data_IF_527864396250
#
_entry.id   IF_527864396250
#
_cell.length_a   1.000
_cell.length_b   1.000
_cell.length_c   1.000
_cell.angle_alpha   90.00
_cell.angle_beta   90.00
_cell.angle_gamma   90.00
#
_symmetry.space_group_name_H-M   'P 1'
#
loop_
_entity.id
_entity.type
_entity.pdbx_description
1 polymer ?
#
# COMPACT_ATOMS: atom_id res chain seq x y z
N UNK A 1 0.36 2.55 4.45
CA UNK A 1 1.41 2.50 5.26
C UNK A 1 1.20 3.68 6.24
N UNK A 2 1.48 4.79 5.44
CA UNK A 2 2.22 6.34 5.64
C UNK A 2 0.80 6.53 7.10
N UNK A 3 0.04 6.52 6.70
CA UNK A 3 -1.34 6.61 8.05
C UNK A 3 -0.66 5.46 9.40
N UNK A 4 -0.81 4.22 8.66
CA UNK A 4 -0.68 3.22 9.88
C UNK A 4 0.65 3.62 10.98
N UNK A 5 1.78 4.08 10.34
CA UNK A 5 2.63 4.38 10.85
C UNK A 5 2.84 5.60 11.58
N UNK A 6 2.24 6.71 10.87
CA UNK A 6 1.94 8.00 11.42
C UNK A 6 3.25 8.68 10.70
N UNK A 7 3.99 8.53 9.87
CA UNK A 7 4.88 8.97 9.41
C UNK A 7 5.50 10.47 8.93
N UNK A 8 5.16 11.21 9.30
CA UNK A 8 5.32 13.11 8.83
C UNK A 8 5.63 13.11 7.62
N UNK A 9 6.95 12.64 7.04
CA UNK A 9 7.60 12.29 5.66
C UNK A 9 6.96 12.10 4.74
N UNK A 10 6.58 10.70 5.02
CA UNK A 10 5.21 9.78 4.14
C UNK A 10 4.05 10.57 3.92
N UNK A 11 3.33 10.81 4.88
CA UNK A 11 2.10 11.78 5.10
C UNK A 11 2.51 13.06 3.99
N UNK A 12 3.26 13.57 4.54
CA UNK A 12 3.74 15.05 3.67
C UNK A 12 3.89 14.91 1.78
N UNK A 13 4.95 13.60 2.05
CA UNK A 13 4.70 13.59 0.57
C UNK A 13 3.60 12.88 -0.65
N UNK A 14 2.77 12.32 0.49
CA UNK A 14 1.46 12.20 -0.04
C UNK A 14 0.04 13.28 -0.40
N UNK A 15 0.50 14.16 0.16
CA UNK A 15 -0.52 15.18 0.66
C UNK A 15 -0.40 16.43 -0.11
N UNK A 16 1.09 16.85 -0.93
CA UNK A 16 1.62 17.56 -1.25
C UNK A 16 1.92 17.38 -2.84
N UNK A 17 1.29 15.84 -2.97
CA UNK A 17 1.45 14.67 -4.37
C UNK A 17 3.18 14.98 -5.02
N UNK A 18 4.33 14.95 -4.07
CA UNK A 18 5.28 14.97 -4.53
C UNK A 18 5.79 13.38 -5.29
N UNK A 19 6.51 13.61 -6.00
CA UNK A 19 7.33 12.53 -7.28
C UNK A 19 8.32 11.69 -5.99
N UNK A 20 7.90 10.63 -4.80
CA UNK A 20 8.10 10.65 -3.83
C UNK A 20 9.37 8.95 -4.87
N UNK A 21 9.25 9.19 -5.57
CA UNK A 21 10.11 7.71 -6.22
C UNK A 21 11.38 8.30 -7.02
N UNK A 22 11.05 9.86 -7.43
CA UNK A 22 12.28 10.06 -8.13
C UNK A 22 13.14 10.84 -7.00
N UNK A 23 12.50 11.36 -5.50
CA UNK A 23 12.91 11.65 -4.76
C UNK A 23 13.96 10.59 -3.79
N UNK A 24 13.21 9.45 -3.81
CA UNK A 24 13.69 8.03 -3.31
C UNK A 24 15.09 7.28 -4.04
N UNK A 25 15.11 7.77 -5.53
CA UNK A 25 16.28 7.67 -6.27
C UNK A 25 17.46 8.15 -5.79
N UNK A 26 17.17 9.79 -5.82
CA UNK A 26 18.01 10.60 -5.69
C UNK A 26 19.02 10.07 -4.47
N UNK A 27 18.08 10.33 -3.67
CA UNK A 27 18.19 9.91 -2.03
C UNK A 27 19.51 8.63 -1.85
N UNK A 28 18.67 7.88 -1.81
CA UNK A 28 19.33 6.81 -2.16
C UNK A 28 20.30 6.02 -2.93
N UNK A 29 20.88 6.75 -3.91
CA UNK A 29 21.57 6.20 -4.93
C UNK A 29 21.58 5.22 -6.11
N UNK A 30 19.39 5.21 -6.10
CA UNK A 30 19.74 3.84 -7.07
C UNK A 30 19.43 4.10 -8.66
N UNK A 31 20.04 3.12 -9.23
CA UNK A 31 19.72 3.08 -10.66
C UNK A 31 18.78 3.39 -11.53
N UNK A 32 17.93 3.72 -11.30
CA UNK A 32 16.72 4.23 -11.51
C UNK A 32 15.14 4.21 -10.84
N UNK A 33 14.21 5.19 -11.22
CA UNK A 33 12.91 5.59 -10.47
C UNK A 33 12.09 4.21 -10.28
N UNK A 34 11.96 3.40 -11.46
CA UNK A 34 11.70 2.12 -11.24
C UNK A 34 12.26 1.10 -10.19
N UNK A 35 13.42 0.93 -10.23
CA UNK A 35 13.76 0.33 -8.83
C UNK A 35 13.79 0.76 -7.75
N UNK A 36 14.00 2.20 -7.66
CA UNK A 36 12.98 3.25 -6.32
C UNK A 36 12.03 2.98 -5.78
N UNK A 37 10.83 2.49 -7.10
CA UNK A 37 9.45 1.95 -6.69
C UNK A 37 9.34 0.63 -6.24
N UNK A 38 10.33 -0.05 -6.98
CA UNK A 38 10.36 -2.05 -6.58
C UNK A 38 10.69 -1.78 -5.02
N UNK A 39 11.96 -1.08 -4.86
CA UNK A 39 12.62 -1.03 -3.22
C UNK A 39 11.61 -0.86 -2.51
N UNK A 40 10.46 0.57 -2.45
CA UNK A 40 9.79 1.10 -1.38
C UNK A 40 8.98 0.01 -0.99
N UNK A 41 8.14 -0.71 -2.42
CA UNK A 41 7.25 -1.96 -2.38
C UNK A 41 7.85 -3.08 -1.10
N UNK A 42 8.67 -2.98 -1.88
CA UNK A 42 9.33 -4.51 -1.19
C UNK A 42 9.68 -4.14 0.46
N UNK A 43 10.20 -3.02 0.44
CA UNK A 43 10.97 -3.05 1.85
C UNK A 43 9.57 -2.15 2.93
N UNK A 44 8.77 -1.84 2.52
CA UNK A 44 7.34 -1.57 3.31
C UNK A 44 6.79 -2.80 3.67
N UNK A 45 6.31 -3.71 2.72
CA UNK A 45 5.74 -5.06 3.17
C UNK A 45 6.47 -6.29 3.28
N UNK A 46 7.81 -6.13 3.64
CA UNK A 46 8.82 -7.04 4.00
C UNK A 46 9.97 -6.63 4.70
N UNK A 47 9.69 -6.33 5.83
CA UNK A 47 11.19 -6.03 6.60
C UNK A 47 11.69 -6.79 7.35
N UNK A 48 12.12 -8.09 7.04
CA UNK A 48 12.48 -9.43 7.35
C UNK A 48 13.52 -9.34 8.45
N UNK A 49 13.21 -8.99 9.70
CA UNK A 49 13.60 -8.35 11.21
C UNK A 49 14.78 -7.78 11.41
N UNK A 50 15.41 -7.63 10.42
CA UNK A 50 16.77 -6.50 10.50
C UNK A 50 17.37 -5.87 9.10
N UNK A 51 17.76 -4.81 9.42
CA UNK A 51 18.49 -4.37 8.30
C UNK A 51 19.25 -4.80 7.29
N UNK A 52 20.31 -5.77 7.86
CA UNK A 52 21.23 -6.71 7.68
C UNK A 52 20.38 -8.11 7.02
N UNK A 53 19.34 -8.50 7.41
CA UNK A 53 18.23 -9.47 6.75
C UNK A 53 17.90 -9.19 5.53
N UNK A 54 16.83 -7.73 5.92
CA UNK A 54 16.71 -6.80 4.60
C UNK A 54 17.57 -6.76 3.26
N UNK A 55 18.72 -6.39 3.58
CA UNK A 55 19.85 -6.16 3.02
C UNK A 55 20.61 -7.44 2.32
N UNK A 56 20.30 -8.71 2.87
CA UNK A 56 20.32 -9.68 2.61
C UNK A 56 19.87 -10.64 1.40
N UNK A 57 18.49 -10.58 1.85
CA UNK A 57 17.28 -10.60 0.70
C UNK A 57 17.65 -10.03 -0.64
N UNK A 58 17.64 -8.57 -0.51
CA UNK A 58 18.20 -7.43 -2.04
C UNK A 58 19.32 -8.02 -2.37
N UNK A 59 20.39 -8.68 -1.86
CA UNK A 59 21.02 -9.02 -2.66
C UNK A 59 21.25 -10.42 -3.02
N UNK A 60 20.37 -11.20 -3.11
CA UNK A 60 19.99 -12.51 -3.38
C UNK A 60 19.29 -12.34 -4.39
N UNK A 61 18.17 -11.48 -4.55
CA UNK A 61 16.88 -11.16 -5.34
C UNK A 61 17.33 -11.05 -6.73
N UNK A 62 16.87 -12.08 -7.49
CA UNK A 62 17.14 -11.58 -8.96
C UNK A 62 16.73 -10.35 -9.82
N UNK A 63 16.00 -9.72 -9.20
CA UNK A 63 15.78 -8.30 -9.72
C UNK A 63 16.47 -7.37 -8.80
N UNK A 64 17.56 -7.35 -7.83
CA UNK A 64 18.50 -6.42 -7.36
C UNK A 64 19.72 -6.79 -6.96
N UNK A 65 20.22 -8.29 -7.53
CA UNK A 65 21.45 -8.70 -7.00
C UNK A 65 22.78 -8.01 -7.80
N UNK A 66 22.25 -7.33 -9.14
CA UNK A 66 22.92 -6.86 -9.88
C UNK A 66 23.06 -5.38 -9.79
N UNK A 67 22.51 -5.30 -8.70
CA UNK A 67 22.62 -3.25 -8.45
C UNK A 67 23.62 -3.54 -7.39
N UNK A 68 23.82 -4.23 -6.01
CA UNK A 68 24.95 -4.17 -5.01
C UNK A 68 24.72 -5.50 -3.95
N UNK A 69 25.79 -5.53 -3.29
CA UNK A 69 25.68 -6.01 -2.79
C UNK A 69 25.14 -5.84 -0.99
N UNK A 70 25.60 -7.08 -0.32
CA UNK A 70 24.87 -6.65 1.09
C UNK A 70 24.81 -5.81 1.66
N UNK A 71 26.18 -5.32 1.99
CA UNK A 71 26.61 -3.98 2.42
C UNK A 71 26.38 -1.99 1.96
N UNK A 72 25.58 -2.52 0.43
CA UNK A 72 25.20 -1.84 -0.68
C UNK A 72 23.57 -1.48 0.13
N UNK A 73 23.28 -2.63 0.47
CA UNK A 73 21.65 -2.41 0.46
C UNK A 73 21.42 -2.30 2.20
N UNK A 74 22.38 -2.78 3.06
CA UNK A 74 22.36 -2.31 4.32
C UNK A 74 22.33 -0.60 4.02
N UNK A 75 22.96 0.07 3.96
CA UNK A 75 23.47 1.62 4.06
C UNK A 75 21.69 2.31 3.29
N UNK A 76 21.54 1.40 1.90
CA UNK A 76 20.23 2.04 0.82
C UNK A 76 18.65 1.92 2.20
N UNK A 77 19.05 0.94 3.06
CA UNK A 77 17.70 0.57 3.96
C UNK A 77 17.56 1.60 5.12
N UNK A 78 19.11 1.79 5.87
CA UNK A 78 19.00 2.63 6.93
C UNK A 78 18.85 3.97 6.49
N UNK A 79 19.38 4.51 5.10
CA UNK A 79 18.86 6.13 4.50
C UNK A 79 17.56 5.55 4.37
N UNK A 80 16.65 4.65 4.39
CA UNK A 80 15.26 4.85 4.21
C UNK A 80 14.65 5.07 5.68
N UNK A 81 15.24 4.10 6.72
CA UNK A 81 14.58 4.23 8.09
C UNK A 81 15.01 5.62 8.55
N UNK A 82 16.10 6.11 7.80
CA UNK A 82 16.48 7.87 8.55
C UNK A 82 15.09 9.02 7.64
N UNK A 83 14.72 8.05 6.38
CA UNK A 83 14.33 9.18 6.32
C UNK A 83 12.66 9.16 6.57
N UNK A 84 12.23 7.99 6.51
CA UNK A 84 11.31 7.11 7.61
C UNK A 84 11.06 6.89 8.76
N UNK A 85 11.24 7.97 9.53
CA UNK A 85 11.60 7.24 10.97
C UNK A 85 9.87 6.51 11.53
N UNK A 86 8.71 7.22 11.23
CA UNK A 86 7.62 6.63 11.68
C UNK A 86 7.30 5.29 11.25
N UNK A 87 8.06 4.81 9.91
CA UNK A 87 7.85 3.61 9.12
C UNK A 87 8.36 2.90 10.48
N UNK A 88 9.78 3.06 10.37
CA UNK A 88 10.75 2.35 11.62
C UNK A 88 10.11 1.98 12.79
N UNK A 89 9.42 3.11 13.50
CA UNK A 89 9.14 2.45 14.46
C UNK A 89 7.77 1.51 14.37
N UNK A 90 6.85 2.28 13.17
CA UNK A 90 5.93 0.94 13.46
C UNK A 90 6.02 -0.42 13.07
N UNK A 91 7.35 -0.97 12.34
CA UNK A 91 7.77 -2.07 12.28
C UNK A 91 8.09 -2.35 13.25
N UNK A 92 9.41 -1.62 14.41
CA UNK A 92 9.28 -2.37 15.66
C UNK A 92 8.66 -2.59 16.49
N UNK A 93 7.15 -1.80 16.31
CA UNK A 93 6.29 -1.67 17.68
C UNK A 93 5.22 -3.12 17.13
N UNK A 94 5.28 -3.28 15.85
CA UNK A 94 4.21 -4.74 15.26
C UNK A 94 5.22 -5.74 15.79
N UNK A 95 6.77 -5.66 15.37
CA UNK A 95 7.22 -7.03 15.57
C UNK A 95 7.06 -7.18 17.63
N UNK A 96 7.70 -6.49 18.41
CA UNK A 96 7.33 -6.37 19.39
C UNK A 96 5.89 -7.02 20.36
N UNK A 97 5.05 -6.29 19.71
CA UNK A 97 3.18 -6.64 20.06
C UNK A 97 3.23 -7.98 19.27
N UNK A 98 3.77 -8.66 18.55
CA UNK A 98 3.68 -10.30 17.89
C UNK A 98 4.61 -11.23 18.97
N UNK A 99 5.60 -10.69 19.19
CA UNK A 99 6.53 -11.36 19.87
C UNK A 99 6.27 -11.88 21.24
N UNK A 100 5.65 -10.70 22.04
CA UNK A 100 4.74 -10.65 23.46
C UNK A 100 3.70 -11.06 23.31
N UNK A 101 2.60 -10.80 22.82
CA UNK A 101 1.42 -11.20 23.23
C UNK A 101 0.73 -11.96 21.68
N UNK A 102 1.53 -12.83 20.80
CA UNK A 102 1.48 -13.28 19.82
C UNK A 102 -0.41 -12.86 19.24
N UNK A 103 -0.34 -11.61 19.03
CA UNK A 103 -1.15 -10.81 18.92
C UNK A 103 -1.50 -9.58 18.24
N UNK A 104 -1.38 -9.11 16.62
CA UNK A 104 -1.66 -7.66 16.57
C UNK A 104 -3.33 -7.50 16.14
N UNK A 105 -3.95 -6.30 16.46
CA UNK A 105 -5.05 -5.71 16.17
C UNK A 105 -5.12 -4.70 15.20
N UNK A 106 -5.79 -4.68 13.81
CA UNK A 106 -5.77 -3.75 13.06
C UNK A 106 -6.99 -2.91 13.88
N UNK A 107 -6.27 -1.67 12.46
CA UNK A 107 -7.41 -0.17 13.10
C UNK A 107 -8.76 -0.40 12.44
N UNK A 108 -8.90 -1.27 11.76
CA UNK A 108 -10.37 -1.72 12.14
C UNK A 108 -11.06 -2.81 12.82
N UNK A 109 -10.25 -3.26 13.95
CA UNK A 109 -10.36 -4.51 14.79
C UNK A 109 -10.49 -5.79 14.00
N UNK A 110 -9.44 -6.07 12.89
CA UNK A 110 -9.17 -7.10 12.81
C UNK A 110 -8.26 -7.88 13.13
N UNK A 111 -8.26 -9.07 13.61
CA UNK A 111 -6.85 -9.44 14.32
C UNK A 111 -5.99 -10.49 13.68
N UNK A 112 -4.99 -10.87 14.12
CA UNK A 112 -3.78 -11.60 13.36
C UNK A 112 -3.10 -12.16 14.69
N UNK A 113 -3.42 -13.25 14.64
CA UNK A 113 -2.67 -13.90 15.68
C UNK A 113 -0.91 -14.73 14.91
N UNK A 114 -0.20 -14.75 16.03
CA UNK A 114 1.29 -15.32 15.36
C UNK A 114 1.78 -16.37 16.31
N UNK A 115 2.61 -17.40 15.91
CA UNK A 115 2.98 -18.02 16.84
C UNK A 115 4.59 -17.87 15.78
N UNK A 116 5.27 -18.40 16.80
CA UNK A 116 6.52 -19.04 16.49
C UNK A 116 6.71 -20.61 15.48
N UNK A 117 7.39 -20.27 14.35
CA UNK A 117 7.50 -21.52 13.45
C UNK A 117 8.97 -22.33 13.35
N UNK A 118 9.04 -23.32 13.47
CA UNK A 118 9.86 -23.58 12.79
C UNK A 118 10.48 -23.87 11.77
N UNK A 119 12.16 -23.10 11.81
CA UNK A 119 12.90 -22.85 10.45
C UNK A 119 14.38 -23.74 10.99
N UNK A 120 14.96 -24.60 9.99
CA UNK A 120 15.71 -25.00 10.50
C UNK A 120 16.35 -25.97 11.78
N UNK A 121 15.55 -25.95 12.41
CA UNK A 121 15.20 -27.11 13.67
C UNK A 121 15.50 -25.74 14.66
N UNK A 122 15.34 -24.29 14.36
CA UNK A 122 15.01 -23.26 15.18
C UNK A 122 13.21 -22.72 15.18
N UNK A 123 13.18 -22.37 16.19
CA UNK A 123 11.80 -21.75 16.80
C UNK A 123 12.22 -20.00 16.00
N UNK A 124 11.58 -19.94 15.21
CA UNK A 124 11.87 -18.15 14.91
C UNK A 124 10.45 -18.00 14.57
N UNK A 125 9.86 -16.51 15.15
CA UNK A 125 8.79 -15.45 14.61
C UNK A 125 8.78 -15.42 13.13
N UNK A 126 7.54 -15.64 12.34
CA UNK A 126 7.45 -15.08 11.38
C UNK A 126 7.44 -13.75 11.38
N UNK A 127 8.91 -12.83 11.37
CA UNK A 127 8.72 -11.42 11.26
C UNK A 127 8.47 -10.86 10.00
N UNK A 128 8.31 -11.31 8.70
CA UNK A 128 8.35 -10.86 7.27
C UNK A 128 6.40 -10.66 7.93
N UNK A 129 5.82 -11.98 8.19
CA UNK A 129 3.80 -11.98 8.29
C UNK A 129 3.77 -11.24 9.11
N UNK A 130 4.15 -10.60 10.40
CA UNK A 130 3.57 -9.83 11.71
C UNK A 130 3.67 -8.35 10.55
N UNK A 131 4.91 -8.59 10.06
CA UNK A 131 4.99 -6.82 9.69
C UNK A 131 3.88 -6.47 8.16
N UNK A 132 4.24 -7.57 7.23
CA UNK A 132 3.18 -7.25 6.39
C UNK A 132 1.70 -7.63 6.41
N UNK A 133 0.77 -8.90 6.92
CA UNK A 133 -0.63 -9.00 7.03
C UNK A 133 -0.99 -7.99 7.65
N UNK A 134 -0.82 -6.90 8.65
CA UNK A 134 -1.44 -6.11 9.34
C UNK A 134 -1.30 -4.99 8.33
N UNK A 135 -0.72 -4.74 7.45
CA UNK A 135 -0.84 -3.65 6.45
C UNK A 135 -1.62 -3.84 4.79
N UNK A 136 -1.16 -4.74 4.60
CA UNK A 136 -2.05 -5.26 3.93
C UNK A 136 -3.25 -5.81 3.88
N UNK A 137 -3.72 -6.16 4.88
CA UNK A 137 -5.13 -6.54 5.48
C UNK A 137 -6.04 -5.06 6.06
N UNK A 138 -4.98 -4.34 6.33
CA UNK A 138 -6.01 -2.63 6.47
C UNK A 138 -5.89 -2.29 5.29
N UNK A 139 -4.74 -2.64 4.11
CA UNK A 139 -4.88 -2.03 2.55
C UNK A 139 -6.60 -3.03 2.03
N UNK A 140 -6.81 -4.17 2.50
CA UNK A 140 -7.66 -4.83 1.83
C UNK A 140 -9.38 -4.39 2.51
N UNK A 141 -9.28 -4.42 4.08
CA UNK A 141 -10.42 -3.55 4.27
C UNK A 141 -11.11 -2.12 4.15
N UNK A 142 -9.59 -1.33 3.93
CA UNK A 142 -10.40 -0.02 2.87
C UNK A 142 -10.49 -0.21 1.98
N UNK A 143 -10.39 -1.18 1.15
CA UNK A 143 -10.67 -1.35 -0.70
C UNK A 143 -11.99 -2.29 -0.55
N UNK A 144 -12.21 -2.52 0.48
CA UNK A 144 -13.45 -3.35 1.15
C UNK A 144 -14.41 -1.92 1.22
N UNK A 145 -14.19 -1.45 1.86
CA UNK A 145 -15.17 0.16 1.69
C UNK A 145 -15.33 0.75 0.33
N UNK A 146 -14.25 1.22 -0.15
CA UNK A 146 -14.31 1.74 -1.41
C UNK A 146 -15.66 0.82 -2.20
N UNK A 147 -15.37 -1.04 -2.52
CA UNK A 147 -16.14 -1.60 -3.12
C UNK A 147 -17.57 -1.32 -2.64
N UNK A 148 -17.82 -1.56 -1.52
CA UNK A 148 -19.15 -1.33 -0.91
C UNK A 148 -19.72 -0.16 -1.24
N UNK A 149 -18.69 1.22 -0.52
CA UNK A 149 -19.50 2.42 -1.75
C UNK A 149 -19.64 2.74 -3.30
N UNK A 150 -18.64 1.95 -4.21
CA UNK A 150 -18.85 1.81 -5.46
C UNK A 150 -20.50 1.19 -5.73
N UNK A 151 -20.47 -0.25 -5.47
CA UNK A 151 -21.53 -0.91 -5.41
C UNK A 151 -23.08 0.02 -5.16
N UNK A 152 -22.78 0.46 -3.76
CA UNK A 152 -23.90 1.36 -3.70
C UNK A 152 -24.29 2.95 -4.07
N UNK A 153 -23.22 3.29 -4.33
CA UNK A 153 -23.65 4.45 -5.40
C UNK A 153 -23.80 4.15 -6.99
N UNK A 154 -23.34 2.73 -7.37
CA UNK A 154 -23.69 2.68 -8.59
C UNK A 154 -25.02 1.26 -9.05
N UNK A 155 -24.91 1.28 -7.78
CA UNK A 155 -26.78 -0.03 -8.13
C UNK A 155 -27.50 0.21 -8.73
N UNK A 156 -27.71 1.46 -8.82
CA UNK A 156 -29.14 1.74 -10.07
C UNK A 156 -28.71 2.79 -11.32
N UNK A 157 -27.62 2.36 -11.30
CA UNK A 157 -26.68 2.40 -12.58
C UNK A 157 -26.88 1.39 -13.91
N UNK A 158 -26.53 1.26 -15.10
CA UNK A 158 -26.70 0.35 -15.93
C UNK A 158 -24.65 -0.25 -16.29
N UNK A 159 -24.54 -0.69 -15.02
CA UNK A 159 -22.90 -1.01 -15.01
C UNK A 159 -23.35 -2.52 -14.58
N UNK A 160 -21.97 -3.54 -14.94
CA UNK A 160 -22.16 -4.89 -14.18
C UNK A 160 -20.42 -4.69 -13.90
N UNK A 161 -20.49 -5.22 -12.45
CA UNK A 161 -19.55 -5.22 -11.52
C UNK A 161 -18.47 -6.90 -12.00
N UNK A 162 -17.64 -6.71 -12.74
CA UNK A 162 -16.73 -7.56 -12.99
C UNK A 162 -15.64 -8.73 -11.75
N UNK A 163 -15.17 -7.90 -11.35
CA UNK A 163 -14.13 -8.56 -10.86
C UNK A 163 -13.13 -6.94 -9.37
N UNK A 164 -12.52 -7.94 -8.58
CA UNK A 164 -11.67 -7.06 -7.96
C UNK A 164 -10.66 -7.77 -7.77
N UNK A 165 -9.28 -7.18 -8.10
CA UNK A 165 -8.23 -7.17 -8.17
C UNK A 165 -7.18 -6.92 -6.91
N UNK A 166 -6.88 -7.02 -6.10
CA UNK A 166 -6.23 -6.24 -4.85
C UNK A 166 -6.57 -4.99 -4.81
N UNK A 167 -6.05 -3.86 -5.24
CA UNK A 167 -6.35 -2.42 -5.27
C UNK A 167 -7.18 -1.98 -6.66
N UNK A 168 -7.66 -2.99 -7.43
CA UNK A 168 -8.31 -2.31 -8.72
C UNK A 168 -9.98 -2.87 -8.20
N UNK A 169 -10.93 -1.89 -8.72
CA UNK A 169 -12.50 -2.66 -9.36
C UNK A 169 -12.29 -2.71 -10.82
N UNK A 170 -13.33 -3.43 -11.40
CA UNK A 170 -13.40 -3.93 -12.44
C UNK A 170 -14.69 -4.10 -13.00
N UNK A 171 -15.06 -3.16 -14.11
CA UNK A 171 -16.30 -2.36 -13.90
C UNK A 171 -16.50 -2.25 -15.83
N UNK A 172 -17.69 -3.29 -16.01
CA UNK A 172 -18.18 -3.34 -17.51
C UNK A 172 -19.61 -2.12 -17.39
N UNK A 173 -19.66 -1.47 -18.66
CA UNK A 173 -20.85 -0.72 -18.28
C UNK A 173 -20.81 -0.32 -19.98
N UNK A 174 -22.50 0.26 -20.62
CA UNK A 174 -22.53 0.48 -22.02
C UNK A 174 -21.37 1.68 -22.45
N UNK A 175 -21.32 1.30 -23.84
CA UNK A 175 -19.70 2.51 -24.32
C UNK A 175 -20.33 3.96 -24.10
N UNK A 176 -21.34 4.38 -23.54
CA UNK A 176 -21.56 5.93 -23.60
C UNK A 176 -21.44 6.46 -22.45
N UNK A 177 -21.63 5.56 -21.13
CA UNK A 177 -21.65 6.08 -19.70
C UNK A 177 -20.67 5.94 -18.81
N UNK A 178 -19.15 4.93 -19.27
CA UNK A 178 -18.22 5.02 -18.91
C UNK A 178 -17.49 6.28 -18.19
N UNK A 179 -17.68 7.57 -18.87
CA UNK A 179 -17.12 8.85 -18.48
C UNK A 179 -17.90 9.00 -17.03
N UNK A 180 -18.89 9.34 -16.80
CA UNK A 180 -19.68 9.63 -15.86
C UNK A 180 -19.62 8.20 -15.27
N UNK A 181 -19.82 7.22 -15.31
CA UNK A 181 -19.27 6.29 -14.20
C UNK A 181 -17.72 6.47 -13.61
N UNK A 182 -16.99 6.78 -14.52
CA UNK A 182 -15.52 6.94 -14.00
C UNK A 182 -15.08 8.59 -12.91
N UNK A 183 -16.24 9.42 -13.50
CA UNK A 183 -16.16 10.66 -12.30
C UNK A 183 -17.04 10.00 -10.84
N UNK A 184 -17.82 9.17 -10.97
CA UNK A 184 -18.66 8.57 -9.38
C UNK A 184 -17.37 7.87 -8.70
N UNK A 185 -16.60 7.06 -9.72
CA UNK A 185 -15.62 5.73 -8.89
C UNK A 185 -14.72 7.08 -8.88
N UNK A 186 -14.23 7.82 -8.84
CA UNK A 186 -13.15 9.03 -8.69
C UNK A 186 -13.98 9.74 -6.96
N UNK A 187 -14.94 10.22 -7.23
CA UNK A 187 -16.11 10.25 -5.70
C UNK A 187 -16.09 9.35 -5.25
N UNK A 188 -16.39 7.51 -5.49
CA UNK A 188 -15.90 6.76 -4.23
C UNK A 188 -14.62 7.11 -3.27
N UNK A 189 -13.80 7.14 -4.47
CA UNK A 189 -12.31 6.79 -3.12
C UNK A 189 -12.33 8.08 -2.17
N UNK A 190 -12.35 9.34 -2.81
CA UNK A 190 -12.49 10.58 -2.64
C UNK A 190 -13.12 10.12 -1.20
N UNK A 191 -14.55 9.66 -0.89
CA UNK A 191 -15.50 9.59 0.09
C UNK A 191 -14.89 8.69 1.45
N UNK A 192 -13.91 7.37 0.31
CA UNK A 192 -13.27 6.80 1.50
C UNK A 192 -13.07 7.17 2.84
N UNK A 193 -12.24 8.39 3.02
CA UNK A 193 -11.81 8.65 4.24
C UNK A 193 -12.81 9.29 5.08
N UNK A 194 -13.85 9.97 4.50
CA UNK A 194 -15.23 9.89 5.53
C UNK A 194 -15.98 9.07 5.75
N UNK A 195 -15.91 8.35 4.88
CA UNK A 195 -16.63 6.69 5.30
C UNK A 195 -16.12 5.82 6.53
N UNK A 196 -14.66 5.79 6.29
CA UNK A 196 -13.58 5.31 7.34
C UNK A 196 -14.11 5.83 8.80
N UNK A 197 -13.82 7.30 9.21
CA UNK A 197 -14.35 7.81 9.80
C UNK A 197 -15.56 7.82 10.45
N UNK A 198 -16.83 7.98 9.74
CA UNK A 198 -18.26 7.33 9.96
C UNK A 198 -18.32 5.70 10.13
N UNK A 199 -18.00 4.96 10.02
CA UNK A 199 -17.78 3.39 10.38
C UNK A 199 -16.91 2.76 11.66
N UNK A 200 -15.46 3.60 11.46
CA UNK A 200 -14.43 3.35 12.65
C UNK A 200 -14.06 4.17 13.39
N UNK A 201 -14.78 5.52 13.37
CA UNK A 201 -14.33 6.63 14.19
C UNK A 201 -12.94 7.02 14.32
N UNK A 202 -12.65 6.97 13.24
CA UNK A 202 -10.79 7.27 13.06
C UNK A 202 -10.94 7.95 12.16
N UNK A 203 -9.68 8.65 12.10
CA UNK A 203 -8.93 9.70 10.76
C UNK A 203 -8.24 9.34 9.48
N UNK A 204 -8.39 9.05 8.55
CA UNK A 204 -7.40 8.54 7.59
C UNK A 204 -6.65 9.98 7.42
N UNK A 205 -5.49 9.55 7.61
CA UNK A 205 -4.34 10.86 7.61
C UNK A 205 -4.05 11.45 6.16
N UNK A 206 -4.13 10.61 5.26
CA UNK A 206 -3.73 10.60 3.67
C UNK A 206 -5.21 10.06 2.82
N UNK A 207 -5.18 11.37 1.77
CA UNK A 207 -6.22 11.08 0.73
C UNK A 207 -5.98 10.23 0.17
N UNK A 208 -7.17 9.57 0.04
CA UNK A 208 -7.47 8.38 -0.72
C UNK A 208 -7.66 8.50 -2.67
N UNK A 209 -7.00 8.69 -4.02
CA UNK A 209 -7.12 8.50 -4.82
C UNK A 209 -7.33 7.35 -5.75
N UNK A 210 -7.77 7.10 -6.80
CA UNK A 210 -7.51 6.40 -7.67
C UNK A 210 -7.65 6.63 -9.11
N UNK A 211 -6.82 5.83 -10.26
CA UNK A 211 -6.59 5.91 -11.62
C UNK A 211 -7.91 5.51 -12.36
N UNK A 212 -8.09 5.90 -13.14
CA UNK A 212 -9.25 5.52 -13.79
C UNK A 212 -9.06 5.35 -15.57
N UNK A 213 -9.23 3.37 -15.38
CA UNK A 213 -8.50 3.54 -17.32
C UNK A 213 -9.94 2.69 -18.02
N UNK A 214 -9.79 2.84 -19.41
CA UNK A 214 -11.17 2.52 -19.93
C UNK A 214 -10.41 2.05 -20.89
N UNK A 215 -11.56 0.95 -21.91
CA UNK A 215 -11.23 0.53 -22.82
C UNK A 215 -12.07 -0.38 -23.34
N UNK A 216 -12.49 -1.14 -24.46
CA UNK A 216 -13.25 -2.10 -24.94
C UNK A 216 -13.26 -3.33 -24.68
N UNK A 217 -11.50 -3.66 -23.88
CA UNK A 217 -11.26 -5.11 -23.24
C UNK A 217 -10.17 -4.57 -22.54
N UNK A 218 -9.82 -5.71 -21.86
CA UNK A 218 -8.98 -5.55 -21.12
C UNK A 218 -6.84 -5.38 -21.46
N UNK A 219 -6.69 -5.79 -22.57
CA UNK A 219 -5.76 -5.46 -23.51
C UNK A 219 -5.46 -3.69 -23.97
N UNK A 220 -6.76 -3.10 -24.11
CA UNK A 220 -6.92 -1.77 -24.55
C UNK A 220 -7.22 -0.65 -23.99
N UNK A 221 -6.39 -0.93 -22.47
CA UNK A 221 -7.04 0.10 -21.67
C UNK A 221 -6.26 0.93 -21.99
N UNK A 222 -6.84 2.73 -21.67
CA UNK A 222 -6.21 3.91 -21.20
C UNK A 222 -6.45 4.57 -20.29
N UNK A 223 -5.15 5.27 -19.59
CA UNK A 223 -5.52 6.36 -18.42
C UNK A 223 -6.94 7.12 -19.24
N UNK A 224 -7.83 7.67 -18.28
CA UNK A 224 -8.22 9.12 -18.62
C UNK A 224 -8.01 9.89 -17.53
N UNK A 225 -8.13 11.05 -18.13
CA UNK A 225 -7.39 12.64 -17.53
C UNK A 225 -9.43 13.17 -17.06
N UNK A 226 -9.48 13.17 -15.87
CA UNK A 226 -10.59 13.70 -15.48
C UNK A 226 -10.87 15.37 -14.63
N UNK A 227 -10.97 15.79 -15.02
CA UNK A 227 -11.08 17.13 -14.75
C UNK A 227 -11.39 17.25 -13.01
N UNK A 228 -10.69 18.08 -12.37
CA UNK A 228 -10.92 18.06 -10.71
C UNK A 228 -12.40 18.84 -10.46
N UNK A 229 -12.17 19.64 -11.37
CA UNK A 229 -14.13 20.31 -11.05
C UNK A 229 -14.99 19.10 -11.62
N UNK A 230 -14.83 18.42 -11.83
CA UNK A 230 -15.95 17.73 -12.68
C UNK A 230 -16.49 16.55 -11.35
N UNK A 231 -15.35 16.59 -10.33
CA UNK A 231 -15.03 15.04 -9.15
C UNK A 231 -15.90 16.21 -7.81
N UNK A 232 -16.08 17.64 -8.21
CA UNK A 232 -16.58 18.25 -7.00
C UNK A 232 -18.74 17.85 -6.87
#
# INVERSE_FOLDING_TARGET
MAHLSKDATAIQEINEDLDFHTDNQGKFKLPSRLIAKKFLFRNIYCPLSIIDRTAYAFSVDNEFKHIGNRKFWTTVIEKFYDKYTGIREYHTKLIQTATTTGKVVSETGRIYLFEPKQYKGTWEWPVSDVANYPVQGFSADLMSLARVSAFRRLKDSDVLFINSVHDSIVIDTRSKQWYNISIEMKKVFRDVPLNFKRIYGKELLVPMDCDVKVGCNWYWLHNINIKEEEIQ
#
